data_IF_274772464283
#
_entry.id   IF_274772464283
#
_cell.length_a   1.000
_cell.length_b   1.000
_cell.length_c   1.000
_cell.angle_alpha   90.00
_cell.angle_beta   90.00
_cell.angle_gamma   90.00
#
_symmetry.space_group_name_H-M   'P 1'
#
loop_
_entity.id
_entity.type
_entity.pdbx_description
1 polymer ?
#
# COMPACT_ATOMS: atom_id res chain seq x y z
N UNK A 1 3.91 3.23 15.25
CA UNK A 1 2.93 3.59 14.45
C UNK A 1 3.43 3.44 13.02
N UNK A 2 2.16 2.33 12.61
CA UNK A 2 2.69 2.83 10.92
C UNK A 2 1.93 3.82 10.35
N UNK A 3 2.56 4.16 8.83
CA UNK A 3 1.88 4.82 8.52
C UNK A 3 1.42 4.54 6.92
N UNK A 4 -0.08 4.93 6.71
CA UNK A 4 -0.95 3.95 5.73
C UNK A 4 -1.53 5.14 5.02
N UNK A 5 -1.32 5.14 3.79
CA UNK A 5 -2.13 6.07 2.86
C UNK A 5 -3.03 5.44 2.09
N UNK A 6 -4.16 5.73 1.58
CA UNK A 6 -5.12 5.40 0.84
C UNK A 6 -5.73 6.37 -0.29
N UNK A 7 -5.33 5.93 -1.44
CA UNK A 7 -5.42 7.08 -2.65
C UNK A 7 -6.43 6.24 -3.80
N UNK A 8 -7.77 6.95 -4.09
CA UNK A 8 -8.82 6.03 -4.56
C UNK A 8 -9.05 7.33 -5.90
N UNK A 9 -8.51 7.04 -7.14
CA UNK A 9 -8.89 7.71 -8.15
C UNK A 9 -9.70 7.09 -9.53
N UNK A 10 -9.75 7.62 -10.42
CA UNK A 10 -10.86 6.80 -11.33
C UNK A 10 -10.83 5.59 -12.08
N UNK A 11 -9.30 5.56 -11.83
CA UNK A 11 -8.88 4.26 -12.75
C UNK A 11 -8.40 3.04 -11.97
N UNK A 12 -7.86 3.55 -10.60
CA UNK A 12 -6.81 2.88 -9.63
C UNK A 12 -7.39 3.35 -8.41
N UNK A 13 -7.16 2.23 -7.41
CA UNK A 13 -7.57 2.16 -5.79
C UNK A 13 -6.01 2.05 -5.41
N UNK A 14 -5.41 2.35 -4.54
CA UNK A 14 -3.99 2.00 -3.98
C UNK A 14 -3.93 2.38 -2.82
N UNK A 15 -3.36 1.11 -1.89
CA UNK A 15 -2.66 1.07 -0.79
C UNK A 15 -0.85 1.91 -0.76
N UNK A 16 -0.25 2.38 0.36
CA UNK A 16 0.90 1.95 0.33
C UNK A 16 0.73 2.24 2.23
N UNK A 17 2.23 1.56 2.50
CA UNK A 17 2.60 1.29 4.17
C UNK A 17 4.19 1.43 4.08
N UNK A 18 4.45 1.74 5.06
CA UNK A 18 5.36 1.09 5.72
C UNK A 18 5.52 0.00 6.57
N UNK A 19 6.39 -0.96 6.06
CA UNK A 19 6.93 -2.15 6.37
C UNK A 19 7.63 -2.39 7.93
N UNK A 20 7.55 -1.34 8.80
CA UNK A 20 8.29 -1.27 9.99
C UNK A 20 7.51 -1.81 11.39
N UNK A 21 7.64 -2.94 11.79
CA UNK A 21 7.10 -3.18 13.37
C UNK A 21 8.07 -2.80 14.72
N UNK A 22 7.06 -2.36 15.23
CA UNK A 22 7.91 -1.63 16.79
C UNK A 22 7.24 -2.10 17.95
N UNK A 23 7.61 -2.56 18.99
CA UNK A 23 7.62 -2.98 20.01
C UNK A 23 8.32 -2.12 21.30
N UNK A 24 7.23 -1.35 22.20
CA UNK A 24 8.09 -0.46 23.20
C UNK A 24 9.47 0.38 22.47
N UNK A 25 8.94 1.21 21.73
CA UNK A 25 10.14 1.97 20.82
C UNK A 25 11.14 1.33 20.32
N UNK A 26 11.11 -0.24 19.93
CA UNK A 26 12.13 -1.00 19.91
C UNK A 26 11.73 -1.90 18.27
N UNK A 27 12.77 -1.60 17.12
CA UNK A 27 12.46 -2.21 15.70
C UNK A 27 12.10 -3.95 16.44
N UNK A 28 11.08 -4.34 16.01
CA UNK A 28 11.03 -5.93 15.79
C UNK A 28 10.76 -6.64 14.71
N UNK A 29 10.53 -5.45 13.41
CA UNK A 29 10.65 -6.57 11.95
C UNK A 29 10.65 -5.23 11.32
N UNK A 30 11.43 -5.14 10.34
CA UNK A 30 11.31 -4.21 9.59
C UNK A 30 11.01 -4.31 7.99
N UNK A 31 10.49 -5.60 7.77
CA UNK A 31 9.98 -5.76 6.31
C UNK A 31 8.03 -6.42 6.77
N UNK A 32 7.79 -6.39 7.44
CA UNK A 32 6.34 -6.75 7.75
C UNK A 32 4.79 -6.27 6.99
N UNK A 33 4.58 -7.40 6.65
CA UNK A 33 3.57 -7.32 5.34
C UNK A 33 2.33 -6.70 5.86
N UNK A 34 1.88 -5.48 5.54
CA UNK A 34 0.52 -4.92 6.03
C UNK A 34 -0.94 -5.31 5.15
N UNK A 35 -0.45 -5.17 4.33
CA UNK A 35 -1.45 -5.69 3.13
C UNK A 35 -2.31 -6.76 2.56
N UNK A 36 -3.32 -6.80 2.78
CA UNK A 36 -4.23 -8.10 2.46
C UNK A 36 -5.24 -7.16 1.13
N UNK A 37 -5.48 -8.48 0.07
CA UNK A 37 -6.04 -8.19 -1.01
C UNK A 37 -7.43 -9.55 -1.20
N UNK A 38 -8.13 -8.52 -1.54
CA UNK A 38 -9.41 -9.22 -1.30
C UNK A 38 -10.14 -9.31 -2.84
N UNK A 39 -10.67 -10.51 -2.96
CA UNK A 39 -11.44 -10.93 -4.15
C UNK A 39 -12.63 -11.72 -3.92
N UNK A 40 -13.81 -11.05 -3.90
CA UNK A 40 -14.52 -11.61 -4.15
C UNK A 40 -15.56 -11.34 -4.98
N UNK A 41 -16.93 -12.17 -5.43
CA UNK A 41 -18.08 -11.96 -5.95
C UNK A 41 -18.58 -10.52 -6.49
N UNK A 42 -18.25 -9.77 -6.99
CA UNK A 42 -18.79 -8.08 -6.71
C UNK A 42 -18.25 -6.65 -6.47
N UNK A 43 -16.90 -7.38 -5.60
CA UNK A 43 -15.75 -6.38 -5.37
C UNK A 43 -14.57 -6.61 -5.28
N UNK A 44 -13.54 -6.12 -4.86
CA UNK A 44 -12.12 -6.11 -5.07
C UNK A 44 -11.64 -5.02 -3.89
N UNK A 45 -10.96 -5.14 -2.89
CA UNK A 45 -10.19 -4.26 -2.04
C UNK A 45 -9.46 -4.46 -1.22
N UNK A 46 -8.35 -3.52 -0.83
CA UNK A 46 -7.24 -3.63 -0.48
C UNK A 46 -7.76 -3.41 0.86
N UNK A 47 -7.02 -4.17 1.77
CA UNK A 47 -6.85 -3.57 3.52
C UNK A 47 -5.34 -3.20 3.93
N UNK A 48 -5.29 -2.23 5.03
CA UNK A 48 -3.95 -2.71 5.57
C UNK A 48 -4.42 -1.54 6.61
N UNK A 49 -3.49 -2.09 8.31
CA UNK A 49 -3.67 -1.58 9.52
C UNK A 49 -2.48 -0.95 9.92
N UNK A 50 -2.96 -0.20 11.04
CA UNK A 50 -1.65 0.47 11.87
C UNK A 50 -2.37 0.80 13.27
N UNK A 51 -1.32 0.96 14.22
CA UNK A 51 -1.79 0.49 15.96
C UNK A 51 -1.49 -0.46 16.35
N UNK A 52 -1.83 -1.12 16.71
CA UNK A 52 -1.71 -2.77 18.03
C UNK A 52 -1.63 -3.44 16.34
N UNK A 53 -0.25 -4.21 16.52
CA UNK A 53 -0.04 -5.16 15.68
C UNK A 53 -0.23 -6.45 16.47
N UNK A 54 0.38 -6.80 17.24
CA UNK A 54 0.13 -7.87 18.62
C UNK A 54 0.53 -7.82 19.81
N UNK A 55 -0.07 -8.18 20.80
CA UNK A 55 -0.28 -8.74 22.15
C UNK A 55 -0.57 -10.24 22.55
N UNK A 56 0.76 -10.90 23.20
CA UNK A 56 0.31 -12.35 23.56
C UNK A 56 0.00 -12.95 22.23
N UNK A 57 -1.54 -13.87 22.24
CA UNK A 57 -2.10 -14.52 21.22
C UNK A 57 -2.56 -13.90 19.96
N UNK A 58 -2.59 -12.48 20.23
CA UNK A 58 -3.17 -11.51 19.12
C UNK A 58 -2.44 -10.82 18.42
N UNK A 59 -2.68 -11.21 17.34
CA UNK A 59 -2.05 -10.29 15.76
C UNK A 59 -3.32 -10.44 15.10
N UNK A 60 -3.27 -8.68 14.57
CA UNK A 60 -4.47 -8.21 13.81
C UNK A 60 -4.21 -8.37 12.63
N UNK A 61 -2.89 -8.71 11.96
CA UNK A 61 -2.72 -9.41 10.92
C UNK A 61 -3.84 -10.87 10.83
N UNK A 62 -3.65 -11.70 11.72
CA UNK A 62 -4.44 -12.85 11.28
C UNK A 62 -5.70 -12.86 11.92
N UNK A 63 -5.83 -11.80 12.75
CA UNK A 63 -7.55 -11.69 12.75
C UNK A 63 -8.62 -11.33 11.86
N UNK A 64 -7.80 -10.30 10.96
CA UNK A 64 -8.10 -9.51 9.74
C UNK A 64 -8.15 -10.86 8.77
N UNK A 65 -7.58 -11.53 8.43
CA UNK A 65 -7.58 -12.33 7.24
C UNK A 65 -8.69 -13.18 7.82
N UNK A 66 -8.31 -13.50 8.90
CA UNK A 66 -9.39 -14.86 9.35
C UNK A 66 -10.74 -13.93 9.65
N UNK A 67 -11.26 -13.06 9.71
CA UNK A 67 -12.69 -12.47 10.12
C UNK A 67 -13.01 -12.07 8.13
N UNK A 68 -12.13 -11.54 7.55
CA UNK A 68 -12.52 -11.58 5.90
C UNK A 68 -12.95 -12.64 5.82
N UNK A 69 -12.01 -14.12 5.56
CA UNK A 69 -12.22 -15.32 4.65
C UNK A 69 -13.45 -15.54 5.36
N UNK A 70 -13.45 -15.68 6.70
CA UNK A 70 -14.67 -16.14 7.11
C UNK A 70 -16.22 -15.01 7.13
N UNK A 71 -16.50 -14.03 6.59
CA UNK A 71 -17.51 -13.16 6.39
C UNK A 71 -18.05 -12.59 5.05
N UNK A 72 -16.32 -12.66 4.42
CA UNK A 72 -16.69 -12.20 2.43
C UNK A 72 -17.41 -13.07 1.95
N UNK A 73 -17.69 -14.94 2.08
CA UNK A 73 -18.70 -15.65 1.54
C UNK A 73 -20.05 -15.05 1.90
N UNK A 74 -20.24 -15.07 2.99
CA UNK A 74 -21.19 -14.21 3.02
C UNK A 74 -21.99 -13.35 3.09
N UNK A 75 -21.50 -11.92 2.71
CA UNK A 75 -21.46 -10.67 2.80
C UNK A 75 -21.59 -10.22 1.16
N UNK A 76 -22.48 -10.12 0.65
CA UNK A 76 -23.47 -9.98 -0.53
C UNK A 76 -22.78 -8.07 -0.83
N UNK A 77 -22.43 -7.38 0.23
CA UNK A 77 -22.18 -5.99 0.31
C UNK A 77 -20.88 -5.33 0.81
N UNK A 78 -19.90 -4.39 0.59
CA UNK A 78 -18.86 -4.20 1.15
C UNK A 78 -19.30 -3.59 2.57
N UNK A 79 -20.52 -2.86 2.51
CA UNK A 79 -21.14 -2.50 4.15
C UNK A 79 -21.51 -3.78 4.94
N UNK A 80 -22.13 -4.42 4.27
CA UNK A 80 -22.26 -6.03 5.74
C UNK A 80 -20.75 -6.41 5.69
N UNK A 81 -19.64 -6.42 5.31
CA UNK A 81 -18.40 -7.03 4.89
C UNK A 81 -17.92 -6.01 6.14
N UNK A 82 -17.98 -4.63 6.55
CA UNK A 82 -17.08 -4.18 6.83
C UNK A 82 -17.68 -3.63 8.12
N UNK A 83 -18.80 -3.69 8.82
CA UNK A 83 -20.22 -3.91 9.70
C UNK A 83 -19.52 -5.43 10.32
N UNK A 84 -19.66 -6.68 9.52
CA UNK A 84 -18.73 -7.85 10.30
C UNK A 84 -17.70 -7.57 10.64
N UNK A 85 -16.79 -6.80 10.01
CA UNK A 85 -15.44 -7.39 10.40
C UNK A 85 -15.37 -5.90 11.71
N UNK A 86 -16.06 -4.48 11.97
CA UNK A 86 -16.17 -3.94 12.87
C UNK A 86 -16.77 -4.57 14.21
N UNK A 87 -17.44 -5.53 14.10
CA UNK A 87 -18.18 -6.41 15.04
C UNK A 87 -17.48 -7.53 15.82
N UNK A 88 -16.46 -8.12 14.73
CA UNK A 88 -15.29 -8.85 15.48
C UNK A 88 -14.11 -8.33 15.64
N UNK A 89 -13.63 -7.16 15.66
CA UNK A 89 -12.89 -6.04 16.49
C UNK A 89 -13.22 -5.46 17.56
N UNK A 90 -14.97 -5.37 17.92
CA UNK A 90 -15.04 -4.85 19.17
C UNK A 90 -15.14 -5.92 20.16
N UNK A 91 -15.75 -7.34 19.67
CA UNK A 91 -15.56 -8.45 20.66
C UNK A 91 -13.91 -8.77 20.89
N UNK A 92 -12.75 -8.68 19.99
CA UNK A 92 -11.93 -9.03 20.18
C UNK A 92 -10.95 -8.21 20.50
N UNK A 93 -11.46 -6.79 21.29
CA UNK A 93 -10.49 -5.74 21.73
C UNK A 93 -11.84 -5.55 23.31
N UNK A 94 -12.67 -6.48 23.60
CA UNK A 94 -13.77 -6.23 24.97
C UNK A 94 -12.48 -8.08 25.95
N UNK A 95 -12.12 -8.62 24.83
CA UNK A 95 -11.49 -9.94 25.36
C UNK A 95 -9.83 -9.70 25.67
N UNK A 96 -9.06 -11.05 25.86
CA UNK A 96 -8.22 -11.33 26.68
C UNK A 96 -7.49 -11.81 24.93
N UNK A 97 -5.99 -11.24 24.59
CA UNK A 97 -5.42 -10.58 25.58
C UNK A 97 -5.66 -9.46 25.22
N UNK A 98 -6.52 -8.92 24.36
CA UNK A 98 -6.36 -7.14 24.02
C UNK A 98 -7.02 -6.36 25.18
N UNK A 99 -7.93 -6.58 25.95
CA UNK A 99 -8.52 -5.97 27.01
C UNK A 99 -7.76 -5.40 28.02
N UNK A 100 -6.33 -6.38 28.16
CA UNK A 100 -5.41 -6.54 29.74
C UNK A 100 -4.22 -5.25 28.77
N UNK A 101 -4.06 -5.01 27.82
CA UNK A 101 -2.92 -3.49 27.44
C UNK A 101 -3.31 -2.92 27.79
N UNK A 102 -2.52 -1.51 27.88
CA UNK A 102 -2.88 -0.12 28.50
C UNK A 102 -3.70 0.62 27.08
N UNK A 103 -4.66 1.20 27.96
CA UNK A 103 -5.51 1.99 26.79
C UNK A 103 -4.97 2.70 25.83
N UNK A 104 -3.86 3.53 26.43
CA UNK A 104 -3.02 4.33 25.00
C UNK A 104 -2.37 3.11 23.83
N UNK A 105 -2.35 1.83 24.31
CA UNK A 105 -1.71 1.32 23.15
C UNK A 105 -2.96 0.03 22.68
N UNK A 106 -4.08 0.43 23.00
CA UNK A 106 -4.93 -0.45 21.78
C UNK A 106 -5.64 0.52 21.09
N UNK A 107 -4.98 1.27 20.49
CA UNK A 107 -5.26 2.09 19.00
C UNK A 107 -5.41 0.93 17.94
N UNK A 108 -6.36 1.31 17.20
CA UNK A 108 -6.20 0.06 16.19
C UNK A 108 -6.95 0.84 14.68
N UNK A 109 -6.15 1.21 13.55
CA UNK A 109 -7.40 1.56 12.27
C UNK A 109 -6.62 0.70 11.49
N UNK A 110 -7.83 -0.07 10.65
CA UNK A 110 -7.98 -0.80 9.29
C UNK A 110 -8.43 -0.07 8.38
N UNK A 111 -7.86 0.41 7.23
CA UNK A 111 -8.27 0.93 6.16
C UNK A 111 -8.57 -0.08 5.24
N UNK A 112 -9.55 0.54 4.44
CA UNK A 112 -9.58 0.20 3.13
C UNK A 112 -9.75 0.87 1.88
N UNK A 113 -9.20 -0.24 0.46
CA UNK A 113 -9.86 1.10 -0.77
C UNK A 113 -10.00 0.41 -1.99
N UNK A 114 -10.71 0.28 -2.84
CA UNK A 114 -11.47 -0.95 -3.81
C UNK A 114 -12.39 -0.30 -4.77
N UNK A 115 -12.89 -1.21 -5.08
CA UNK A 115 -14.06 -0.96 -5.92
C UNK A 115 -15.29 -2.11 -5.61
N UNK A 116 -16.63 -1.29 -5.26
CA UNK A 116 -17.45 -2.83 -6.31
C UNK A 116 -17.83 -2.45 -7.85
N UNK A 117 -17.91 -3.95 -7.93
CA UNK A 117 -18.38 -4.31 -9.43
C UNK A 117 -19.60 -4.72 -9.36
N UNK A 118 -20.36 -3.93 -10.82
CA UNK A 118 -21.31 -4.10 -10.85
C UNK A 118 -21.91 -4.08 -12.68
N UNK A 119 -21.91 -5.39 -13.74
CA UNK A 119 -21.60 -5.84 -15.20
C UNK A 119 -19.97 -5.25 -15.12
N UNK A 120 -19.99 -3.98 -16.23
CA UNK A 120 -18.99 -3.42 -17.25
C UNK A 120 -18.52 -2.30 -15.94
N UNK A 121 -19.04 -1.95 -14.75
CA UNK A 121 -19.03 -0.81 -14.19
C UNK A 121 -18.48 -1.30 -12.71
N UNK A 122 -17.29 -0.76 -12.07
CA UNK A 122 -16.70 -0.38 -11.14
C UNK A 122 -17.24 0.90 -10.38
N UNK A 123 -17.54 0.89 -9.19
CA UNK A 123 -17.28 1.92 -8.24
C UNK A 123 -16.81 2.00 -7.06
N UNK A 124 -15.58 3.55 -7.39
CA UNK A 124 -14.73 3.26 -6.38
C UNK A 124 -15.25 3.18 -5.17
N UNK A 125 -14.26 2.43 -3.84
CA UNK A 125 -14.86 2.70 -2.26
C UNK A 125 -13.28 2.97 -1.73
N UNK A 126 -13.96 3.85 -0.52
CA UNK A 126 -12.52 3.61 0.58
C UNK A 126 -12.70 4.06 1.66
N UNK A 127 -12.36 4.03 2.43
CA UNK A 127 -12.80 3.87 3.83
C UNK A 127 -12.03 3.42 5.18
N UNK A 128 -12.56 3.61 6.43
CA UNK A 128 -11.98 2.59 7.66
C UNK A 128 -12.24 2.64 8.73
N UNK A 129 -12.40 1.72 9.25
CA UNK A 129 -12.75 1.04 10.30
C UNK A 129 -11.38 1.42 12.09
N UNK A 130 -12.06 1.90 12.70
CA UNK A 130 -10.76 2.32 13.92
C UNK A 130 -11.66 2.68 15.40
N UNK A 131 -11.02 2.35 16.23
CA UNK A 131 -11.25 2.31 17.67
C UNK A 131 -10.40 4.08 18.11
N UNK A 132 -10.07 4.97 17.08
CA UNK A 132 -9.54 6.08 17.65
C UNK A 132 -10.43 6.72 17.75
N UNK A 133 -10.51 8.26 18.39
CA UNK A 133 -11.15 9.79 18.78
C UNK A 133 -11.03 10.23 17.08
N UNK A 134 -11.42 10.94 16.90
CA UNK A 134 -11.30 11.49 15.60
C UNK A 134 -9.90 12.28 15.64
N UNK A 135 -9.21 12.52 14.57
CA UNK A 135 -7.80 13.13 14.58
C UNK A 135 -6.80 13.04 15.02
N UNK A 136 -6.55 11.54 15.41
CA UNK A 136 -5.74 10.55 15.54
C UNK A 136 -4.66 11.35 17.02
N UNK A 137 -5.18 11.92 18.21
CA UNK A 137 -4.91 12.18 18.99
C UNK A 137 -5.70 11.41 20.68
N UNK A 138 -4.80 10.60 20.29
CA UNK A 138 -4.33 9.33 21.41
C UNK A 138 -5.65 8.76 22.53
N UNK A 139 -6.27 8.33 22.18
CA UNK A 139 -7.53 7.35 23.06
C UNK A 139 -8.12 6.45 22.11
N UNK A 140 -7.41 5.28 22.66
CA UNK A 140 -8.30 4.46 22.38
C UNK A 140 -10.01 4.48 22.62
N UNK A 141 -10.82 4.52 21.64
CA UNK A 141 -12.68 4.41 22.25
C UNK A 141 -12.68 2.93 22.51
N UNK A 142 -13.55 2.36 23.12
CA UNK A 142 -14.44 1.43 23.78
C UNK A 142 -14.83 0.70 22.68
N UNK A 143 -15.11 0.86 21.09
CA UNK A 143 -15.81 0.48 20.29
C UNK A 143 -15.26 1.28 18.78
N UNK A 144 -15.27 0.22 17.74
CA UNK A 144 -14.86 0.53 16.51
C UNK A 144 -15.98 1.29 15.86
N UNK A 145 -15.76 2.17 14.86
CA UNK A 145 -16.59 3.32 14.41
C UNK A 145 -15.79 3.04 12.85
N UNK A 146 -16.32 3.42 11.84
CA UNK A 146 -16.82 3.81 10.18
C UNK A 146 -16.32 4.97 10.22
N UNK A 147 -15.30 5.34 9.36
CA UNK A 147 -14.92 6.67 8.90
C UNK A 147 -14.55 6.34 7.50
N UNK A 148 -15.29 7.39 6.89
CA UNK A 148 -14.69 7.56 5.17
C UNK A 148 -16.24 7.81 4.16
N UNK A 149 -16.17 8.10 3.06
CA UNK A 149 -17.03 8.21 2.50
C UNK A 149 -16.94 6.46 1.19
N UNK A 150 -18.09 6.18 1.15
CA UNK A 150 -17.88 4.66 0.41
C UNK A 150 -17.80 4.94 -0.97
N UNK A 151 -17.89 6.19 -1.28
CA UNK A 151 -17.91 6.51 -3.33
C UNK A 151 -17.34 7.99 -3.17
N UNK A 152 -16.05 7.68 -3.89
CA UNK A 152 -15.44 8.79 -4.51
C UNK A 152 -14.13 8.74 -4.42
N UNK A 153 -13.40 10.03 -5.67
CA UNK A 153 -11.94 10.04 -5.47
C UNK A 153 -11.55 10.89 -3.89
N UNK A 154 -10.51 10.26 -3.35
CA UNK A 154 -9.53 11.10 -2.66
C UNK A 154 -8.91 10.49 -2.05
N UNK A 155 -8.15 10.86 -0.90
CA UNK A 155 -6.88 10.38 -0.08
C UNK A 155 -7.16 10.10 1.42
N UNK A 156 -6.65 9.08 1.91
CA UNK A 156 -7.00 8.72 3.69
C UNK A 156 -5.48 8.40 4.17
N UNK A 157 -5.29 9.30 4.87
CA UNK A 157 -4.05 9.10 5.97
C UNK A 157 -4.42 8.31 7.01
N UNK A 158 -3.45 7.34 7.44
CA UNK A 158 -3.94 6.49 9.14
C UNK A 158 -2.63 5.95 9.60
N UNK A 159 -2.75 6.18 11.01
CA UNK A 159 -1.38 6.09 11.72
C UNK A 159 -0.55 7.21 12.04
N UNK A 160 0.44 7.53 11.32
CA UNK A 160 1.15 8.82 12.15
C UNK A 160 0.89 9.75 10.91
N UNK A 161 -0.37 10.17 11.07
CA UNK A 161 -0.81 11.67 10.80
C UNK A 161 -0.24 12.81 10.47
N UNK A 162 0.59 12.64 12.05
CA UNK A 162 1.15 14.27 12.24
C UNK A 162 2.45 14.36 11.41
N UNK A 163 2.70 13.11 11.16
CA UNK A 163 4.29 13.31 10.37
C UNK A 163 3.89 13.72 8.52
N UNK A 164 3.07 13.84 8.08
CA UNK A 164 2.04 13.86 6.90
C UNK A 164 1.27 15.48 6.85
N UNK A 165 2.15 16.22 6.47
CA UNK A 165 1.79 18.03 6.17
C UNK A 165 0.34 18.06 4.81
N UNK A 166 -0.45 18.71 5.35
CA UNK A 166 -1.64 19.29 4.22
C UNK A 166 -0.65 19.17 2.66
N UNK A 167 0.07 20.02 2.33
CA UNK A 167 1.09 20.03 1.68
C UNK A 167 1.52 18.64 0.47
N UNK A 168 2.04 17.39 1.74
CA UNK A 168 2.14 16.07 1.17
C UNK A 168 0.93 15.22 0.60
N UNK A 169 -0.25 15.71 1.68
CA UNK A 169 -1.82 15.25 0.87
C UNK A 169 -2.12 15.93 -0.38
N UNK A 170 -1.95 17.17 -0.55
CA UNK A 170 -2.30 17.90 -1.70
C UNK A 170 -1.71 17.64 -2.99
N UNK A 171 -0.30 17.32 -2.67
CA UNK A 171 0.75 16.73 -4.02
C UNK A 171 -0.07 15.51 -4.80
N UNK A 172 -0.46 14.32 -3.87
CA UNK A 172 -0.79 13.22 -3.96
C UNK A 172 -2.40 13.12 -4.54
N UNK A 173 -3.41 14.46 -4.19
CA UNK A 173 -4.48 14.35 -4.47
C UNK A 173 -4.56 15.33 -6.13
N UNK A 174 -3.46 16.17 -6.12
CA UNK A 174 -3.37 16.76 -7.28
C UNK A 174 -2.56 15.56 -8.96
N UNK A 175 -1.95 14.80 -8.09
CA UNK A 175 -2.24 13.79 -8.86
C UNK A 175 -3.30 12.31 -9.20
N UNK A 176 -3.88 12.13 -8.09
CA UNK A 176 -5.19 11.78 -8.30
C UNK A 176 -6.31 12.39 -9.36
N UNK A 177 -6.38 13.89 -9.40
CA UNK A 177 -7.51 14.65 -9.34
C UNK A 177 -6.85 14.61 -11.41
N UNK A 178 -5.77 14.73 -12.18
CA UNK A 178 -5.42 14.34 -13.27
C UNK A 178 -5.50 12.90 -13.75
N UNK A 179 -5.82 12.38 -12.98
CA UNK A 179 -5.94 10.40 -13.87
C UNK A 179 -4.41 10.21 -13.88
N UNK A 180 -3.36 10.52 -13.24
CA UNK A 180 -2.43 9.98 -13.00
C UNK A 180 -1.82 8.36 -13.04
N UNK A 181 -1.19 7.77 -13.64
CA UNK A 181 -0.94 6.37 -13.99
C UNK A 181 -0.80 5.92 -12.17
N UNK A 182 -1.12 4.90 -12.24
CA UNK A 182 -1.04 4.24 -10.49
C UNK A 182 0.66 4.21 -10.36
N UNK A 183 1.34 3.82 -10.99
CA UNK A 183 2.57 3.83 -10.66
C UNK A 183 3.27 5.11 -9.78
N UNK A 184 2.47 6.16 -10.96
CA UNK A 184 3.58 7.41 -10.63
C UNK A 184 2.24 7.74 -9.37
N UNK A 185 1.10 7.38 -9.01
CA UNK A 185 0.64 8.23 -8.00
C UNK A 185 1.11 7.47 -6.37
N UNK A 186 2.00 5.65 -6.55
CA UNK A 186 1.63 5.06 -5.48
C UNK A 186 3.43 5.57 -5.64
N UNK A 187 4.60 5.88 -6.43
CA UNK A 187 5.69 6.35 -6.23
C UNK A 187 5.72 7.67 -5.15
N UNK A 188 4.68 8.76 -5.78
CA UNK A 188 4.94 10.10 -4.85
C UNK A 188 4.03 9.47 -3.40
N UNK A 189 2.97 8.60 -3.19
CA UNK A 189 2.73 7.95 -1.42
C UNK A 189 4.01 7.69 -0.96
N UNK A 190 4.73 6.28 -1.89
CA UNK A 190 5.95 6.01 -0.57
C UNK A 190 7.02 7.14 -0.60
N UNK A 191 7.37 7.86 -1.70
CA UNK A 191 8.57 9.36 -0.89
C UNK A 191 7.31 9.77 0.21
N UNK A 192 6.44 10.57 0.06
CA UNK A 192 5.42 10.86 1.25
C UNK A 192 6.02 10.49 2.73
N UNK A 193 5.62 9.00 2.49
CA UNK A 193 5.86 8.25 3.47
C UNK A 193 7.77 8.49 3.54
N UNK A 194 7.98 7.94 3.14
CA UNK A 194 9.77 8.13 3.37
C UNK A 194 10.22 9.42 4.00
N UNK A 195 9.38 10.70 3.53
CA UNK A 195 9.89 12.20 4.10
C UNK A 195 8.98 12.29 5.22
N UNK A 196 8.03 11.53 5.86
CA UNK A 196 7.10 11.55 7.07
C UNK A 196 8.27 10.40 7.69
N UNK A 197 8.75 9.30 7.51
CA UNK A 197 9.52 8.41 8.40
C UNK A 197 10.93 9.63 8.87
N UNK A 198 11.77 10.30 8.16
CA UNK A 198 12.52 10.87 8.80
C UNK A 198 12.25 12.15 9.82
N UNK A 199 11.08 12.62 10.06
CA UNK A 199 10.72 13.86 10.75
C UNK A 199 10.51 13.04 12.61
N UNK A 200 11.09 13.90 12.90
CA UNK A 200 10.57 13.43 14.54
C UNK A 200 9.50 13.56 14.58
N UNK A 201 8.21 14.03 14.46
CA UNK A 201 6.68 13.69 14.31
C UNK A 201 6.23 11.71 13.99
N UNK A 202 7.26 11.05 13.58
CA UNK A 202 6.90 9.77 13.15
C UNK A 202 7.41 9.23 15.10
N UNK A 203 8.39 9.67 15.30
CA UNK A 203 8.96 9.21 16.80
C UNK A 203 9.88 7.62 16.53
N UNK A 204 10.54 7.39 15.31
CA UNK A 204 11.04 6.67 14.71
C UNK A 204 10.46 5.02 14.63
N UNK A 205 8.88 5.29 14.52
CA UNK A 205 7.98 4.27 14.63
C UNK A 205 7.63 4.08 12.97
N UNK A 206 7.70 4.83 11.82
CA UNK A 206 7.34 4.50 10.17
C UNK A 206 8.86 4.12 9.87
N UNK A 207 8.70 3.02 9.19
CA UNK A 207 9.81 2.76 8.29
C UNK A 207 10.06 3.91 6.91
N UNK A 208 10.98 3.17 6.37
CA UNK A 208 11.50 3.85 4.94
C UNK A 208 11.23 2.70 3.42
N UNK A 209 11.38 1.32 4.20
CA UNK A 209 10.66 0.48 3.61
C UNK A 209 9.56 0.86 3.01
N UNK A 210 8.74 1.04 1.88
CA UNK A 210 7.29 0.93 1.73
C UNK A 210 6.79 -0.31 0.87
N UNK A 211 5.89 -0.92 1.49
CA UNK A 211 5.20 -1.61 0.07
C UNK A 211 3.71 -0.93 -0.52
N UNK A 212 3.31 -1.01 -1.63
CA UNK A 212 1.94 -0.82 -2.01
C UNK A 212 1.12 -1.65 -2.81
N UNK A 213 -0.13 -1.68 -3.13
CA UNK A 213 -0.85 -2.82 -3.90
C UNK A 213 -1.47 -1.39 -4.49
N UNK A 214 -2.28 -1.80 -5.68
CA UNK A 214 -3.02 -1.20 -6.29
C UNK A 214 -3.71 -2.28 -7.37
N UNK A 215 -4.90 -1.52 -7.06
CA UNK A 215 -6.34 -2.63 -7.85
C UNK A 215 -6.56 -1.15 -9.45
N UNK A 216 -6.36 -2.18 -10.70
CA UNK A 216 -6.80 -1.35 -11.67
C UNK A 216 -8.47 -1.71 -11.95
N UNK A 217 -9.03 -0.69 -11.76
CA UNK A 217 -10.62 -0.90 -12.25
C UNK A 217 -11.47 -1.08 -12.95
N UNK A 218 -10.33 -0.89 -14.41
CA UNK A 218 -11.00 -1.36 -15.59
C UNK A 218 -10.79 -2.90 -15.93
N UNK A 219 -9.59 -3.30 -15.52
CA UNK A 219 -9.30 -4.52 -15.45
C UNK A 219 -9.36 -5.71 -14.66
N UNK A 220 -9.57 -5.06 -13.45
CA UNK A 220 -9.76 -5.94 -12.16
C UNK A 220 -8.24 -6.11 -11.42
N UNK A 221 -6.58 -6.27 -12.10
CA UNK A 221 -5.97 -6.60 -12.01
C UNK A 221 -5.02 -6.12 -10.95
N UNK A 222 -4.60 -6.98 -10.09
CA UNK A 222 -4.16 -6.14 -8.84
C UNK A 222 -2.66 -6.10 -9.17
N UNK A 223 -1.94 -4.95 -8.86
CA UNK A 223 -0.33 -4.90 -8.93
C UNK A 223 0.10 -4.40 -7.87
N UNK A 224 1.36 -4.79 -7.58
CA UNK A 224 1.77 -4.56 -6.22
C UNK A 224 3.37 -4.39 -6.37
N UNK A 225 4.04 -3.38 -5.32
CA UNK A 225 5.98 -3.42 -5.55
C UNK A 225 5.88 -2.79 -4.31
N UNK A 226 7.16 -2.84 -4.37
CA UNK A 226 7.92 -2.15 -2.91
C UNK A 226 9.32 -1.17 -3.50
N UNK A 227 9.50 -0.70 -1.89
CA UNK A 227 10.36 0.64 -2.12
C UNK A 227 11.76 0.92 -1.02
N UNK A 228 12.83 1.04 -0.69
CA UNK A 228 13.24 0.63 -1.92
C UNK A 228 13.20 -0.58 -2.73
N UNK A 229 13.40 -1.10 -3.93
CA UNK A 229 13.61 -1.90 -4.66
C UNK A 229 15.22 -3.22 -4.17
N UNK A 230 15.84 -2.54 -3.52
CA UNK A 230 17.26 -3.00 -3.34
C UNK A 230 17.74 -4.17 -2.53
N UNK A 231 16.47 -5.30 -1.94
CA UNK A 231 16.35 -6.36 -1.23
C UNK A 231 16.14 -7.08 -2.35
N UNK A 232 17.09 -8.17 -1.91
CA UNK A 232 16.67 -9.55 -2.51
C UNK A 232 15.73 -10.47 -2.28
N UNK A 233 15.03 -9.61 -1.56
CA UNK A 233 13.61 -10.15 -0.76
C UNK A 233 12.18 -9.84 -1.72
N UNK A 234 11.43 -10.36 -1.93
CA UNK A 234 10.36 -9.30 -2.36
C UNK A 234 9.22 -10.01 -1.83
N UNK A 235 8.31 -9.07 -0.96
CA UNK A 235 7.38 -9.99 -0.54
C UNK A 235 5.57 -10.04 -1.18
N UNK A 236 4.61 -10.91 -1.37
CA UNK A 236 3.45 -10.55 -2.08
C UNK A 236 2.87 -10.20 -0.15
N UNK A 237 1.71 -8.90 -0.86
CA UNK A 237 0.46 -9.03 -0.02
C UNK A 237 -0.23 -10.42 0.46
N UNK A 238 -1.18 -10.49 1.40
CA UNK A 238 -1.84 -11.70 1.42
C UNK A 238 -3.24 -11.39 0.61
N UNK A 239 -3.08 -12.43 -0.44
CA UNK A 239 -4.02 -12.83 -0.78
C UNK A 239 -5.26 -13.68 -0.87
N UNK A 240 -6.87 -13.16 -0.20
CA UNK A 240 -8.09 -13.64 -0.36
C UNK A 240 -9.07 -13.57 -1.30
N UNK A 241 -9.11 -14.95 -1.59
CA UNK A 241 -10.06 -15.32 -3.06
C UNK A 241 -11.50 -15.88 -3.10
N UNK A 242 -12.50 -15.32 -2.94
CA UNK A 242 -14.30 -15.90 -2.61
C UNK A 242 -14.23 -16.03 -3.93
N UNK A 243 -14.92 -17.33 -4.10
CA UNK A 243 -15.26 -17.75 -5.56
C UNK A 243 -16.79 -17.73 -5.82
N UNK A 244 -17.30 -17.83 -6.90
CA UNK A 244 -18.95 -17.74 -7.22
C UNK A 244 -19.91 -18.51 -6.48
N UNK A 245 -19.22 -19.64 -5.54
CA UNK A 245 -19.86 -20.60 -4.44
C UNK A 245 -19.42 -20.38 -3.17
N UNK A 246 -18.38 -19.01 -3.30
CA UNK A 246 -18.17 -19.02 -1.38
C UNK A 246 -17.03 -19.26 -0.76
N UNK A 247 -16.41 -20.48 -1.77
CA UNK A 247 -15.21 -20.97 -1.19
C UNK A 247 -14.44 -20.05 -1.00
N UNK A 248 -13.13 -20.23 -0.17
CA UNK A 248 -12.42 -19.31 0.17
C UNK A 248 -10.84 -19.88 0.23
N UNK A 249 -10.39 -18.82 -0.92
CA UNK A 249 -8.55 -19.47 -1.23
C UNK A 249 -7.99 -18.63 -0.43
N UNK A 250 -6.94 -18.62 0.88
CA UNK A 250 -6.12 -17.39 1.32
C UNK A 250 -4.60 -17.90 1.02
N UNK A 251 -3.94 -17.31 0.25
CA UNK A 251 -2.25 -17.10 -0.15
C UNK A 251 -1.73 -16.29 0.86
N UNK A 252 -0.43 -16.57 1.30
CA UNK A 252 0.17 -15.87 2.06
C UNK A 252 1.16 -15.93 1.95
N UNK A 253 2.30 -15.54 2.61
CA UNK A 253 3.53 -15.63 3.20
C UNK A 253 4.60 -16.21 1.61
N UNK A 254 4.18 -15.57 0.37
CA UNK A 254 4.66 -15.90 -1.14
C UNK A 254 6.32 -14.77 -0.72
N UNK A 255 7.30 -15.30 -0.95
CA UNK A 255 8.62 -14.36 -0.81
C UNK A 255 9.52 -14.69 -2.05
N UNK A 256 9.74 -13.68 -2.74
CA UNK A 256 10.67 -14.25 -3.96
C UNK A 256 11.70 -13.67 -3.51
N UNK A 257 13.07 -14.25 -3.74
CA UNK A 257 14.49 -14.25 -3.80
C UNK A 257 15.07 -14.64 -4.55
N UNK A 258 15.96 -13.59 -5.13
CA UNK A 258 16.90 -13.56 -6.21
C UNK A 258 17.19 -12.20 -7.45
N UNK A 259 17.85 -11.79 -8.09
CA UNK A 259 18.27 -10.80 -8.57
C UNK A 259 17.27 -10.74 -9.76
N UNK A 260 16.09 -11.14 -9.89
CA UNK A 260 15.61 -10.87 -10.60
C UNK A 260 13.70 -10.44 -9.66
N UNK A 261 14.34 -10.84 -8.16
CA UNK A 261 13.32 -9.69 -7.69
C UNK A 261 13.08 -8.62 -7.13
N UNK A 262 13.81 -8.04 -7.87
CA UNK A 262 14.05 -6.55 -8.36
C UNK A 262 12.41 -6.46 -9.49
N UNK A 263 11.47 -6.33 -8.26
CA UNK A 263 10.09 -5.79 -9.52
C UNK A 263 10.48 -5.26 -10.36
N UNK A 264 10.58 -5.16 -11.77
CA UNK A 264 10.24 -4.22 -12.93
C UNK A 264 10.13 -2.88 -12.02
N UNK A 265 11.05 -1.83 -11.95
CA UNK A 265 10.70 -0.90 -12.29
C UNK A 265 9.48 -0.25 -12.95
N UNK A 266 8.13 0.35 -12.78
CA UNK A 266 7.26 0.00 -13.72
C UNK A 266 7.89 0.46 -15.31
N UNK A 267 7.40 -0.47 -15.93
CA UNK A 267 8.47 -0.47 -17.05
C UNK A 267 7.80 0.76 -17.97
N UNK A 268 8.54 2.01 -17.94
CA UNK A 268 7.96 3.60 -18.57
C UNK A 268 7.95 3.28 -19.86
N UNK A 269 7.33 3.62 -20.67
CA UNK A 269 7.92 3.94 -22.10
C UNK A 269 8.62 4.81 -22.55
N UNK A 270 9.15 5.33 -23.31
CA UNK A 270 10.12 6.69 -23.53
C UNK A 270 8.30 7.13 -23.67
N UNK A 271 8.96 8.15 -22.91
CA UNK A 271 8.04 9.67 -22.82
C UNK A 271 6.65 9.44 -21.77
N UNK A 272 6.90 8.69 -21.06
CA UNK A 272 6.00 8.46 -19.69
C UNK A 272 6.79 9.47 -18.49
N UNK A 273 5.28 10.48 -17.67
CA UNK A 273 5.64 11.16 -16.76
C UNK A 273 6.31 10.28 -15.63
N UNK A 274 8.13 11.16 -15.28
CA UNK A 274 8.50 9.92 -14.21
C UNK A 274 7.81 9.68 -12.79
N UNK A 275 7.87 8.74 -12.27
CA UNK A 275 7.45 8.09 -11.28
C UNK A 275 7.88 8.60 -9.78
N UNK A 276 8.64 9.70 -9.77
CA UNK A 276 8.70 10.84 -9.20
C UNK A 276 7.72 11.83 -8.29
N UNK A 277 6.87 11.66 -9.21
CA UNK A 277 5.77 12.60 -9.07
C UNK A 277 5.87 14.51 -10.18
N UNK A 278 7.02 13.95 -10.30
CA UNK A 278 7.93 15.88 -10.98
C UNK A 278 6.61 15.74 -12.55
N UNK A 279 6.05 14.74 -12.72
CA UNK A 279 5.20 15.10 -14.11
C UNK A 279 6.03 15.64 -15.46
N UNK A 280 7.64 15.90 -15.51
CA UNK A 280 9.05 15.40 -16.61
C UNK A 280 8.92 14.00 -16.45
N UNK A 281 9.28 13.73 -17.81
CA UNK A 281 9.74 12.65 -18.37
C UNK A 281 10.86 11.85 -17.53
N UNK A 282 11.06 10.87 -16.84
CA UNK A 282 12.29 9.96 -16.62
C UNK A 282 13.18 10.71 -16.66
N UNK A 283 13.88 10.59 -17.97
CA UNK A 283 15.50 10.95 -18.03
C UNK A 283 15.69 12.55 -17.97
N UNK A 284 14.48 13.41 -18.09
CA UNK A 284 14.38 14.87 -17.35
C UNK A 284 14.40 14.89 -15.96
N UNK A 285 13.45 14.21 -14.95
CA UNK A 285 13.53 13.98 -13.51
C UNK A 285 15.17 13.59 -13.13
N UNK A 286 15.55 12.59 -13.87
CA UNK A 286 16.63 11.98 -13.14
C UNK A 286 18.28 11.32 -13.79
N UNK A 287 17.78 11.92 -15.30
CA UNK A 287 18.65 11.56 -16.26
C UNK A 287 19.92 12.44 -16.30
N UNK A 288 19.39 13.63 -15.73
CA UNK A 288 20.88 14.94 -15.81
C UNK A 288 21.82 14.70 -15.14
N UNK A 289 22.08 13.56 -13.92
CA UNK A 289 22.84 13.42 -13.38
C UNK A 289 24.33 12.72 -14.00
N UNK A 290 24.19 12.15 -14.81
CA UNK A 290 24.88 11.26 -16.26
C UNK A 290 25.83 12.15 -17.23
N UNK A 291 25.07 13.26 -17.37
CA UNK A 291 26.17 14.66 -18.52
C UNK A 291 26.57 15.63 -17.89
N UNK A 292 27.59 15.60 -16.80
CA UNK A 292 28.08 16.92 -16.72
C UNK A 292 29.28 16.46 -15.41
N UNK A 293 30.47 16.49 -15.82
CA UNK A 293 31.75 16.45 -15.32
C UNK A 293 32.83 15.63 -17.08
N UNK A 294 32.86 16.76 -17.41
CA UNK A 294 33.67 17.13 -18.77
C UNK A 294 34.93 17.34 -17.74
N UNK A 295 35.29 16.37 -17.28
CA UNK A 295 37.05 15.94 -16.41
C UNK A 295 37.43 14.88 -17.33
N UNK A 296 38.12 15.30 -17.81
CA UNK A 296 39.71 13.93 -18.28
C UNK A 296 39.71 12.61 -17.32
N UNK A 297 39.26 11.37 -17.30
CA UNK A 297 39.73 10.26 -16.25
C UNK A 297 41.08 10.07 -16.14
N UNK A 298 41.48 10.45 -15.75
CA UNK A 298 42.58 9.62 -14.84
C UNK A 298 42.71 7.84 -15.20
N UNK A 299 43.86 7.00 -15.32
CA UNK A 299 43.42 5.57 -15.59
C UNK A 299 43.83 5.14 -14.08
N UNK A 300 42.49 4.38 -13.47
CA UNK A 300 42.67 4.06 -12.35
C UNK A 300 41.65 2.49 -12.49
N UNK A 301 42.42 1.29 -13.04
CA UNK A 301 42.35 0.23 -13.01
C UNK A 301 41.66 0.01 -11.90
N UNK A 302 40.40 -0.92 -11.71
CA UNK A 302 40.22 -2.15 -10.91
C UNK A 302 38.39 -2.33 -11.27
N UNK A 303 38.24 -3.32 -11.93
CA UNK A 303 36.45 -3.86 -12.00
C UNK A 303 35.50 -3.24 -11.47
N UNK A 304 34.81 -3.00 -12.52
CA UNK A 304 33.60 -3.24 -12.23
C UNK A 304 32.54 -2.93 -14.02
N UNK A 305 31.87 -3.94 -13.62
CA UNK A 305 30.84 -4.58 -14.89
C UNK A 305 29.35 -3.29 -15.21
N UNK A 306 30.01 -2.67 -16.62
CA UNK A 306 28.85 -2.05 -16.98
C UNK A 306 27.94 -2.53 -17.33
N UNK A 307 26.33 -2.94 -16.96
CA UNK A 307 25.11 -3.31 -17.56
C UNK A 307 25.36 -3.70 -18.88
N UNK A 308 25.66 -4.17 -19.94
CA UNK A 308 25.49 -4.42 -21.24
C UNK A 308 24.21 -4.27 -21.43
N UNK A 309 23.65 -3.60 -22.53
CA UNK A 309 22.63 -3.74 -23.47
C UNK A 309 22.38 -4.66 -24.04
N UNK A 310 21.69 -5.89 -24.12
CA UNK A 310 21.43 -7.01 -25.54
C UNK A 310 21.41 -5.71 -26.69
N UNK A 311 22.59 -5.90 -27.65
CA UNK A 311 21.47 -5.78 -28.80
C UNK A 311 20.78 -6.21 -29.84
N UNK A 312 19.48 -5.87 -30.16
CA UNK A 312 18.44 -6.74 -31.38
C UNK A 312 17.32 -6.44 -30.95
N UNK A 313 16.40 -5.41 -31.12
CA UNK A 313 15.57 -5.57 -31.36
C UNK A 313 14.87 -5.02 -32.50
N UNK A 314 15.25 -5.79 -34.04
CA UNK A 314 14.71 -4.57 -35.06
C UNK A 314 13.44 -4.88 -35.26
N UNK A 315 12.52 -3.22 -35.39
CA UNK A 315 10.79 -3.14 -36.14
C UNK A 315 10.52 -4.58 -36.74
N UNK A 316 9.48 -4.77 -36.36
CA UNK A 316 8.15 -5.32 -36.77
C UNK A 316 7.55 -4.15 -37.45
N UNK A 317 7.50 -4.08 -38.54
CA UNK A 317 7.22 -2.79 -39.11
C UNK A 317 5.38 -3.72 -39.79
N UNK A 318 4.36 -2.63 -39.89
CA UNK A 318 3.75 -2.78 -40.38
C UNK A 318 3.08 -3.98 -41.65
N UNK A 319 3.05 -4.70 -42.19
CA UNK A 319 2.23 -5.08 -42.94
C UNK A 319 0.78 -5.52 -43.15
N UNK A 320 0.11 -4.74 -43.96
CA UNK A 320 -1.23 -5.30 -44.49
C UNK A 320 -1.64 -5.74 -45.48
N UNK A 321 -2.44 -6.56 -46.06
CA UNK A 321 -3.16 -7.08 -47.01
C UNK A 321 -4.25 -7.80 -46.32
#
# INVERSE_FOLDING_TARGET
MTLILLANGKYHSIIASDRRLTANGRLVDSAANKAIVLQAPGYRLLFGFTGLAEAGRYKTRKVLTDAISSLAPTCPTIEALIRGLRDVFDNEFRNAPVRNIREALRSLAIGFVGAVISGQQSKAVYGSIMNIDHFGESKAVGSFKMQGHITGRGLGVLGARSAVSEADEQEILALIDRDAPHGVIAGKMADRIRVAAAKPQASGTVGDMISWAAINRRTLAVEFGQYPQSTLESSSPTFIFVDMWGEVSTVEGISVIGPEAKYKLPFFERGQPCPCGGGAQYRRCHGRKFERHGGVPSPITTGDDPLIYPPGYESWGQQTA
#
